data_IF_668121233482
#
_entry.id   IF_668121233482
#
_cell.length_a   1.000
_cell.length_b   1.000
_cell.length_c   1.000
_cell.angle_alpha   90.00
_cell.angle_beta   90.00
_cell.angle_gamma   90.00
#
_symmetry.space_group_name_H-M   'P 1'
#
loop_
_entity.id
_entity.type
_entity.pdbx_description
1 polymer ?
#
# COMPACT_ATOMS: atom_id res chain seq x y z
N UNK A 1 29.46 60.33 -21.04
CA UNK A 1 29.02 59.31 -20.06
C UNK A 1 27.34 58.98 -20.22
N UNK A 2 27.13 58.16 -20.62
CA UNK A 2 25.78 57.46 -20.91
C UNK A 2 26.14 55.88 -20.30
N UNK A 3 25.43 55.38 -19.28
CA UNK A 3 25.23 54.49 -18.36
C UNK A 3 24.28 53.63 -18.91
N UNK A 4 25.23 52.34 -19.94
CA UNK A 4 23.64 51.76 -20.39
C UNK A 4 23.22 50.77 -19.07
N UNK A 5 21.99 50.80 -18.38
CA UNK A 5 21.23 49.88 -17.61
C UNK A 5 21.76 48.22 -18.10
N UNK A 6 21.77 47.46 -17.62
CA UNK A 6 22.04 46.05 -18.38
C UNK A 6 20.05 45.56 -17.71
N UNK A 7 19.46 44.94 -18.48
CA UNK A 7 17.87 44.35 -18.10
C UNK A 7 18.33 42.93 -17.50
N UNK A 8 18.45 42.49 -16.26
CA UNK A 8 18.67 41.41 -16.29
C UNK A 8 16.94 40.58 -16.15
N UNK A 9 16.68 39.50 -17.41
CA UNK A 9 15.89 39.01 -17.45
C UNK A 9 15.83 37.71 -16.19
N UNK A 10 15.26 38.01 -15.03
CA UNK A 10 14.51 36.51 -14.47
C UNK A 10 13.67 36.24 -14.72
N UNK A 11 13.84 34.89 -15.75
CA UNK A 11 12.49 34.25 -15.74
C UNK A 11 12.35 33.43 -14.79
N UNK A 12 11.20 33.59 -13.64
CA UNK A 12 10.72 32.67 -12.96
C UNK A 12 9.94 32.03 -13.48
N UNK A 13 10.26 30.29 -13.50
CA UNK A 13 9.56 29.31 -13.36
C UNK A 13 7.87 29.27 -12.48
N UNK A 14 7.42 29.49 -12.20
CA UNK A 14 6.08 29.76 -11.62
C UNK A 14 5.56 27.90 -11.82
N UNK A 15 5.96 27.47 -10.59
CA UNK A 15 5.61 25.99 -10.23
C UNK A 15 4.10 26.33 -10.22
N UNK A 16 2.90 26.01 -11.36
CA UNK A 16 1.66 25.74 -10.81
C UNK A 16 1.26 24.77 -10.47
N UNK A 17 1.44 24.43 -9.41
CA UNK A 17 0.21 23.84 -8.94
C UNK A 17 -0.86 23.97 -8.68
N UNK A 18 -1.51 23.60 -10.26
CA UNK A 18 -3.03 23.65 -10.12
C UNK A 18 -3.50 22.69 -8.55
N UNK A 19 -4.20 23.46 -8.36
CA UNK A 19 -5.62 23.44 -7.03
C UNK A 19 -6.22 21.97 -7.90
N UNK A 20 -5.74 20.60 -7.37
CA UNK A 20 -6.39 19.63 -7.51
C UNK A 20 -7.92 19.30 -6.86
N UNK A 21 -9.14 20.30 -7.43
CA UNK A 21 -10.18 19.94 -7.54
C UNK A 21 -10.63 18.67 -7.01
N UNK A 22 -11.40 18.64 -5.85
CA UNK A 22 -11.62 17.18 -4.95
C UNK A 22 -11.72 16.19 -5.75
N UNK A 23 -10.66 15.11 -5.81
CA UNK A 23 -10.21 14.05 -6.28
C UNK A 23 -11.05 13.30 -6.21
N UNK A 24 -12.30 12.95 -5.44
CA UNK A 24 -13.17 12.09 -5.22
C UNK A 24 -13.03 11.16 -4.43
N UNK A 25 -11.46 10.59 -3.88
CA UNK A 25 -11.39 9.91 -3.35
C UNK A 25 -11.68 10.18 -1.72
N UNK A 26 -11.51 9.26 -0.47
CA UNK A 26 -12.24 9.47 0.90
C UNK A 26 -11.07 8.59 1.54
N UNK A 27 -10.22 9.25 2.24
CA UNK A 27 -9.08 8.43 2.78
C UNK A 27 -8.89 6.99 2.43
N UNK A 28 -7.79 7.35 0.87
CA UNK A 28 -7.37 6.18 -0.23
C UNK A 28 -6.02 5.95 0.56
N UNK A 29 -6.19 4.56 0.65
CA UNK A 29 -5.70 3.66 1.80
C UNK A 29 -4.49 2.60 1.12
N UNK A 30 -4.56 1.74 -0.32
CA UNK A 30 -3.71 1.56 -1.56
C UNK A 30 -3.93 1.52 -2.72
N UNK A 31 -3.28 1.48 -3.57
CA UNK A 31 -3.26 1.44 -5.01
C UNK A 31 -2.66 0.48 -5.40
N UNK A 32 -2.87 0.06 -6.10
CA UNK A 32 -2.60 -1.30 -7.49
C UNK A 32 -2.60 -0.91 -8.83
N UNK A 33 -2.16 -1.45 -9.60
CA UNK A 33 -2.01 -1.30 -11.36
C UNK A 33 -2.20 -2.20 -11.83
N UNK A 34 -3.14 -2.34 -13.25
CA UNK A 34 -3.46 -3.59 -14.29
C UNK A 34 -2.33 -3.09 -15.44
N UNK A 35 -1.36 -2.25 -15.37
CA UNK A 35 -0.67 -1.96 -16.36
C UNK A 35 -1.38 -1.04 -17.53
N UNK A 36 -2.77 -0.45 -16.93
CA UNK A 36 -3.57 0.34 -17.86
C UNK A 36 -4.25 1.98 -16.69
N UNK A 37 -4.58 1.19 -15.69
CA UNK A 37 -5.72 1.91 -14.61
C UNK A 37 -4.82 1.92 -13.44
N UNK A 38 -4.62 2.27 -12.44
CA UNK A 38 -4.99 2.67 -11.00
C UNK A 38 -6.47 2.33 -10.65
N UNK A 39 -6.06 1.34 -9.11
CA UNK A 39 -7.17 1.06 -8.62
C UNK A 39 -6.91 1.63 -7.10
N UNK A 40 -8.12 2.66 -6.49
CA UNK A 40 -7.30 3.10 -5.52
C UNK A 40 -8.26 2.58 -4.20
N UNK A 41 -8.28 2.06 -3.19
CA UNK A 41 -9.28 1.71 -2.21
C UNK A 41 -9.36 2.99 -1.26
N UNK A 42 -10.32 3.00 -0.82
CA UNK A 42 -10.74 3.99 -0.17
C UNK A 42 -11.50 3.96 1.15
N UNK A 43 -10.87 3.62 2.27
CA UNK A 43 -11.61 3.43 3.87
C UNK A 43 -12.80 3.87 3.89
N UNK A 44 -13.39 5.17 3.40
CA UNK A 44 -15.09 5.20 3.52
C UNK A 44 -14.94 7.25 3.65
N UNK A 45 -16.32 7.83 4.49
CA UNK A 45 -16.46 8.88 4.38
C UNK A 45 -15.82 9.29 5.61
N UNK A 46 -15.79 8.36 6.41
CA UNK A 46 -14.52 8.73 7.71
C UNK A 46 -13.56 7.85 7.97
N UNK A 47 -12.51 8.14 8.71
CA UNK A 47 -11.26 7.91 9.14
C UNK A 47 -11.61 6.66 10.13
N UNK A 48 -12.32 5.51 9.63
CA UNK A 48 -12.47 4.58 11.03
C UNK A 48 -12.18 3.16 9.87
N UNK A 49 -11.10 3.09 10.28
CA UNK A 49 -10.27 2.10 9.31
C UNK A 49 -10.94 0.44 9.87
N UNK A 50 -11.53 0.42 10.58
CA UNK A 50 -12.14 -1.02 11.43
C UNK A 50 -14.01 -0.86 11.77
N UNK A 51 -14.77 -0.02 10.57
CA UNK A 51 -16.03 0.04 10.92
C UNK A 51 -16.79 -0.14 9.77
N UNK A 52 -17.35 -0.87 9.93
CA UNK A 52 -18.66 -1.83 9.36
C UNK A 52 -20.00 -1.23 8.79
N UNK A 53 -19.55 0.19 8.49
CA UNK A 53 -20.71 1.16 7.91
C UNK A 53 -20.91 0.75 6.39
N UNK A 54 -19.78 -0.24 5.53
CA UNK A 54 -20.31 0.04 4.07
C UNK A 54 -20.01 0.92 3.55
N UNK A 55 -19.47 1.87 3.71
CA UNK A 55 -19.33 2.82 2.62
C UNK A 55 -18.31 3.28 1.95
N UNK A 56 -16.99 2.18 2.35
CA UNK A 56 -15.73 1.76 1.91
C UNK A 56 -15.99 1.42 0.47
N UNK A 57 -15.41 2.43 -0.98
CA UNK A 57 -15.01 2.06 -1.95
C UNK A 57 -13.58 1.81 -3.14
N UNK A 58 -13.64 1.04 -4.24
CA UNK A 58 -12.63 0.99 -4.88
C UNK A 58 -12.47 2.47 -6.00
N UNK A 59 -12.04 3.36 -6.55
CA UNK A 59 -11.96 4.16 -7.59
C UNK A 59 -10.86 3.82 -8.63
N UNK A 60 -11.00 4.27 -10.06
CA UNK A 60 -10.49 3.72 -10.98
C UNK A 60 -10.04 4.95 -11.40
N UNK A 61 -8.41 5.47 -11.33
CA UNK A 61 -7.98 6.41 -12.19
C UNK A 61 -7.06 6.18 -13.24
N UNK A 62 -6.46 7.30 -13.74
CA UNK A 62 -5.39 7.28 -14.51
C UNK A 62 -4.20 6.85 -14.20
N UNK A 63 -3.20 6.49 -15.17
CA UNK A 63 -1.52 6.33 -14.46
C UNK A 63 -1.20 7.88 -14.20
N UNK A 64 -2.04 8.91 -14.62
CA UNK A 64 -1.34 10.41 -13.76
C UNK A 64 -2.36 10.88 -12.91
N UNK A 65 -2.93 9.97 -12.30
CA UNK A 65 -3.69 9.83 -10.47
C UNK A 65 -5.04 11.19 -10.85
N UNK A 66 -5.51 10.99 -11.98
CA UNK A 66 -7.12 11.59 -12.44
C UNK A 66 -8.15 10.87 -12.25
N UNK A 67 -9.10 10.89 -11.60
CA UNK A 67 -10.38 10.03 -11.60
C UNK A 67 -10.89 10.02 -12.99
N UNK A 68 -11.42 8.44 -12.95
CA UNK A 68 -12.16 8.03 -14.16
C UNK A 68 -13.22 7.19 -13.35
N UNK A 69 -13.75 6.71 -12.23
CA UNK A 69 -14.71 6.21 -12.11
C UNK A 69 -14.46 6.20 -10.48
N UNK A 70 -15.41 7.22 -9.51
CA UNK A 70 -15.63 6.83 -8.32
C UNK A 70 -15.67 5.38 -7.68
N UNK A 71 -16.14 4.50 -8.43
CA UNK A 71 -16.60 3.32 -7.92
C UNK A 71 -16.09 2.25 -8.98
N UNK A 72 -15.99 1.38 -9.04
CA UNK A 72 -15.45 0.20 -10.01
C UNK A 72 -16.74 -1.21 -9.68
N UNK A 73 -16.91 -1.01 -8.32
CA UNK A 73 -17.99 -1.98 -8.08
C UNK A 73 -19.56 -1.44 -7.28
N UNK A 74 -20.28 -2.30 -7.12
CA UNK A 74 -21.95 -2.10 -6.11
C UNK A 74 -21.91 -2.88 -4.89
N UNK A 75 -20.98 -3.74 -5.13
CA UNK A 75 -20.26 -4.43 -3.96
C UNK A 75 -20.18 -3.62 -2.93
N UNK A 76 -20.95 -3.83 -1.68
CA UNK A 76 -20.97 -2.86 0.02
C UNK A 76 -19.53 -3.36 0.36
N UNK A 77 -18.58 -3.01 0.24
CA UNK A 77 -17.22 -2.94 1.15
C UNK A 77 -17.38 -1.93 2.34
N UNK A 78 -16.74 -2.14 3.70
CA UNK A 78 -17.03 -1.24 4.93
C UNK A 78 -15.71 -0.46 4.46
N UNK A 79 -14.18 -0.89 4.64
CA UNK A 79 -13.47 -0.37 4.43
C UNK A 79 -12.16 -1.30 4.13
N UNK A 80 -12.20 -0.61 2.80
CA UNK A 80 -10.91 -1.77 2.15
C UNK A 80 -9.84 -1.44 2.12
N UNK A 81 -8.77 -1.71 1.85
CA UNK A 81 -7.67 -1.48 2.11
C UNK A 81 -6.21 -2.28 1.19
N UNK A 82 -5.72 -3.11 1.36
CA UNK A 82 -4.48 -3.98 0.28
C UNK A 82 -5.57 -4.74 -0.75
N UNK A 83 -4.67 -4.21 -1.81
CA UNK A 83 -5.09 -5.29 -2.89
C UNK A 83 -4.17 -5.97 -3.72
N UNK A 84 -4.67 -7.23 -4.53
CA UNK A 84 -3.42 -7.85 -5.64
C UNK A 84 -4.53 -8.18 -6.82
N UNK A 85 -3.91 -8.29 -7.82
CA UNK A 85 -4.64 -8.70 -9.21
C UNK A 85 -3.86 -10.23 -9.75
N UNK A 86 -5.12 -10.96 -9.72
CA UNK A 86 -4.86 -12.32 -10.31
C UNK A 86 -6.12 -12.36 -11.77
N UNK A 87 -5.29 -12.46 -13.10
CA UNK A 87 -6.24 -12.64 -13.63
C UNK A 87 -7.58 -11.92 -14.23
N UNK A 88 -7.68 -10.75 -14.27
CA UNK A 88 -8.45 -9.61 -14.10
C UNK A 88 -9.59 -9.35 -13.02
N UNK A 89 -9.05 -9.79 -11.73
CA UNK A 89 -9.53 -9.82 -10.68
C UNK A 89 -8.96 -8.86 -9.76
N UNK A 90 -9.56 -8.00 -9.37
CA UNK A 90 -8.77 -6.97 -8.11
C UNK A 90 -9.36 -7.63 -6.80
N UNK A 91 -8.46 -8.51 -5.83
CA UNK A 91 -8.59 -9.48 -5.07
C UNK A 91 -8.91 -8.18 -3.40
N UNK A 92 -8.72 -7.71 -2.68
CA UNK A 92 -9.39 -6.63 -1.74
C UNK A 92 -9.59 -7.25 -0.27
N UNK A 93 -8.52 -6.70 0.67
CA UNK A 93 -8.77 -6.42 2.00
C UNK A 93 -10.05 -5.86 2.59
N UNK A 94 -10.37 -6.71 3.29
CA UNK A 94 -12.15 -5.87 3.80
C UNK A 94 -12.80 -6.52 4.62
N UNK A 95 -11.39 -5.80 6.18
CA UNK A 95 -11.83 -6.49 7.34
C UNK A 95 -11.86 -7.90 7.80
N UNK A 96 -12.45 -8.42 7.58
CA UNK A 96 -12.50 -9.85 7.77
C UNK A 96 -13.10 -10.77 7.31
N UNK A 97 -12.88 -10.01 5.98
CA UNK A 97 -13.12 -11.04 4.63
C UNK A 97 -11.96 -10.35 3.42
N UNK A 98 -11.64 -11.47 2.41
CA UNK A 98 -11.19 -10.82 1.10
C UNK A 98 -12.02 -11.24 0.43
N UNK A 99 -12.19 -10.12 -0.80
CA UNK A 99 -13.34 -10.19 -1.39
C UNK A 99 -13.17 -9.63 -2.64
N UNK A 100 -13.64 -10.29 -4.17
CA UNK A 100 -12.95 -10.69 -5.76
C UNK A 100 -13.60 -9.76 -6.45
N UNK A 101 -13.26 -8.98 -7.09
CA UNK A 101 -13.72 -7.87 -8.34
C UNK A 101 -13.37 -8.01 -9.31
N UNK A 102 -14.38 -8.44 -10.14
CA UNK A 102 -14.11 -8.64 -11.49
C UNK A 102 -13.86 -6.87 -12.53
N UNK A 103 -12.65 -7.09 -12.43
CA UNK A 103 -12.77 -5.69 -12.98
C UNK A 103 -12.62 -5.10 -14.37
N UNK A 104 -13.76 -6.02 -15.32
CA UNK A 104 -14.18 -5.34 -16.30
C UNK A 104 -15.60 -5.28 -16.25
N UNK A 105 -16.41 -5.64 -15.58
CA UNK A 105 -17.76 -5.77 -15.01
C UNK A 105 -17.68 -5.46 -13.50
N UNK A 106 -16.75 -4.93 -12.79
CA UNK A 106 -17.34 -4.72 -11.46
C UNK A 106 -17.94 -5.50 -10.69
N UNK A 107 -18.39 -6.76 -11.07
CA UNK A 107 -19.08 -7.51 -10.09
C UNK A 107 -18.26 -8.58 -9.19
N UNK A 108 -18.63 -8.82 -7.67
CA UNK A 108 -17.92 -9.68 -7.15
C UNK A 108 -18.55 -10.66 -7.56
N UNK A 109 -16.42 -11.65 -7.76
CA UNK A 109 -16.62 -12.93 -8.05
C UNK A 109 -16.02 -13.81 -7.21
N UNK A 110 -15.80 -13.83 -6.22
CA UNK A 110 -15.40 -14.35 -4.93
C UNK A 110 -15.41 -13.84 -3.64
N UNK A 111 -16.08 -14.59 -2.45
CA UNK A 111 -15.56 -13.83 -1.00
C UNK A 111 -14.85 -15.02 -0.26
N UNK A 112 -14.13 -14.55 0.61
CA UNK A 112 -13.18 -15.60 1.40
C UNK A 112 -13.19 -15.01 2.65
N UNK A 113 -14.33 -15.53 3.97
CA UNK A 113 -14.09 -15.31 4.91
C UNK A 113 -12.78 -15.31 6.22
N UNK A 114 -12.20 -14.59 6.48
CA UNK A 114 -11.41 -14.69 7.97
C UNK A 114 -11.30 -14.84 8.96
N UNK A 115 -13.13 -15.31 9.35
CA UNK A 115 -13.40 -15.29 10.83
C UNK A 115 -12.45 -16.73 11.89
N UNK A 116 -12.12 -17.72 10.99
CA UNK A 116 -11.21 -18.80 11.52
C UNK A 116 -9.88 -17.87 12.24
N UNK A 117 -9.53 -17.02 11.70
CA UNK A 117 -8.52 -16.12 12.37
C UNK A 117 -9.06 -15.45 13.76
N UNK A 118 -9.70 -15.26 13.69
CA UNK A 118 -10.73 -13.53 14.26
C UNK A 118 -10.41 -12.42 14.42
N UNK A 119 -9.94 -11.89 13.07
CA UNK A 119 -9.79 -11.17 12.49
C UNK A 119 -10.44 -9.92 11.89
N UNK A 120 -10.40 -8.68 12.40
CA UNK A 120 -11.59 -7.58 11.97
C UNK A 120 -10.58 -6.35 11.41
N UNK A 121 -9.18 -6.85 10.76
CA UNK A 121 -8.41 -5.90 10.51
C UNK A 121 -7.62 -6.68 9.77
N UNK A 122 -7.81 -7.57 8.24
CA UNK A 122 -7.36 -7.34 7.24
C UNK A 122 -6.62 -6.39 6.53
N UNK A 123 -5.20 -6.07 5.85
CA UNK A 123 -4.31 -5.10 5.72
C UNK A 123 -4.10 -5.10 4.56
N UNK A 124 -3.26 -6.20 4.04
CA UNK A 124 -2.35 -6.05 2.81
C UNK A 124 -2.84 -7.55 2.20
N UNK A 125 -2.61 -7.36 0.97
CA UNK A 125 -2.44 -8.66 0.04
C UNK A 125 -1.11 -8.27 -1.29
N UNK A 126 -0.94 -9.54 -0.76
CA UNK A 126 0.43 -10.06 -2.13
C UNK A 126 0.23 -11.17 -2.69
N UNK A 127 0.38 -11.24 -4.37
CA UNK A 127 0.30 -12.35 -5.33
C UNK A 127 1.26 -13.49 -4.61
N UNK A 128 1.72 -14.56 -4.29
CA UNK A 128 2.24 -15.37 -4.24
C UNK A 128 2.51 -16.49 -5.38
N UNK A 129 1.08 -16.73 -6.25
CA UNK A 129 0.45 -17.46 -7.67
C UNK A 129 -1.02 -17.26 -8.06
N UNK A 130 -1.14 -17.80 -9.01
CA UNK A 130 -2.57 -17.76 -9.75
C UNK A 130 -3.87 -18.12 -9.20
N UNK A 131 -3.42 -18.67 -7.70
CA UNK A 131 -4.05 -19.44 -6.70
C UNK A 131 -4.26 -19.18 -5.60
N UNK A 132 -3.03 -18.34 -4.96
CA UNK A 132 -3.05 -18.24 -4.02
C UNK A 132 -2.78 -16.55 -3.46
N UNK A 133 -2.92 -16.06 -2.57
CA UNK A 133 -2.13 -14.60 -1.67
C UNK A 133 -1.74 -15.02 -0.24
N UNK A 134 -0.77 -13.99 -0.34
CA UNK A 134 -0.47 -14.06 1.14
C UNK A 134 -1.60 -12.60 1.58
N UNK A 135 -1.72 -12.70 3.04
CA UNK A 135 -2.41 -11.62 3.59
C UNK A 135 -2.11 -11.25 4.94
N UNK A 136 -1.74 -10.20 5.19
CA UNK A 136 -1.35 -9.35 6.40
C UNK A 136 -2.90 -9.21 7.73
N UNK A 137 -2.56 -9.61 8.94
CA UNK A 137 -3.58 -9.15 9.49
C UNK A 137 -3.07 -8.32 10.58
N UNK A 138 -3.46 -7.35 10.88
CA UNK A 138 -2.82 -6.37 11.32
C UNK A 138 -3.15 -6.88 13.15
N UNK A 139 -4.64 -6.69 13.32
CA UNK A 139 -5.01 -7.05 15.00
C UNK A 139 -4.77 -7.68 15.60
N UNK A 140 -4.65 -9.30 15.04
CA UNK A 140 -3.96 -10.48 15.30
C UNK A 140 -2.48 -10.78 15.43
N UNK A 141 -1.97 -9.73 14.59
CA UNK A 141 -0.53 -10.28 14.58
C UNK A 141 0.02 -11.51 13.80
N UNK A 142 -0.67 -11.55 12.38
CA UNK A 142 -0.45 -12.58 11.83
C UNK A 142 -0.10 -12.52 10.08
N UNK A 143 0.54 -13.10 9.21
CA UNK A 143 0.67 -13.41 8.45
C UNK A 143 -0.18 -14.61 7.71
N UNK A 144 -0.72 -14.96 6.59
CA UNK A 144 -1.70 -15.74 6.34
C UNK A 144 -1.38 -16.09 4.73
N UNK A 145 -1.33 -17.62 4.41
CA UNK A 145 -1.56 -17.90 3.35
C UNK A 145 -3.05 -18.15 2.98
N UNK A 146 -3.41 -18.12 1.73
CA UNK A 146 -4.59 -17.78 1.09
C UNK A 146 -5.30 -18.85 -0.09
N UNK A 147 -5.86 -19.74 0.41
CA UNK A 147 -6.16 -20.84 -1.10
C UNK A 147 -7.28 -20.10 -1.61
N UNK A 148 -7.00 -19.57 -2.50
CA UNK A 148 -8.71 -18.75 -3.29
C UNK A 148 -9.64 -19.48 -3.55
N UNK A 149 -8.95 -21.04 -4.12
CA UNK A 149 -10.30 -21.90 -4.69
C UNK A 149 -11.17 -22.29 -2.95
N UNK A 150 -10.38 -22.75 -2.57
CA UNK A 150 -11.23 -23.56 -1.24
C UNK A 150 -11.22 -22.51 0.28
N UNK A 151 -11.10 -21.58 -0.25
CA UNK A 151 -11.09 -20.41 1.13
C UNK A 151 -9.85 -20.89 2.52
N UNK A 152 -8.90 -22.10 2.20
CA UNK A 152 -8.27 -22.66 3.34
C UNK A 152 -6.92 -21.42 3.66
N UNK A 153 -7.68 -20.93 5.18
CA UNK A 153 -5.94 -20.55 5.61
C UNK A 153 -4.72 -21.11 6.08
N UNK A 154 -3.84 -20.87 5.84
CA UNK A 154 -2.48 -21.40 6.75
C UNK A 154 -1.52 -19.88 7.55
N UNK A 155 -1.18 -20.09 8.62
CA UNK A 155 -0.67 -19.13 9.39
C UNK A 155 1.24 -19.29 9.05
N UNK A 156 1.69 -18.38 8.18
CA UNK A 156 3.21 -18.29 8.01
C UNK A 156 3.49 -17.63 9.10
N UNK A 157 3.41 -16.41 9.93
CA UNK A 157 3.86 -15.45 10.26
C UNK A 157 3.09 -15.36 11.47
N UNK A 158 3.63 -15.37 13.06
CA UNK A 158 3.34 -14.02 14.18
C UNK A 158 3.88 -13.10 14.16
N UNK A 159 3.77 -11.88 13.52
CA UNK A 159 4.11 -10.77 13.54
C UNK A 159 3.31 -9.59 14.18
N UNK A 160 3.36 -8.96 15.38
CA UNK A 160 2.41 -7.70 15.85
C UNK A 160 2.09 -6.64 14.88
N UNK A 161 1.37 -6.50 14.73
CA UNK A 161 0.97 -5.20 14.12
C UNK A 161 1.05 -5.46 12.36
N UNK A 162 1.35 -6.67 12.01
CA UNK A 162 1.72 -6.95 10.11
C UNK A 162 0.59 -6.23 9.67
N UNK A 163 1.23 -5.38 8.58
CA UNK A 163 1.06 -4.41 7.55
C UNK A 163 2.01 -4.76 6.69
N UNK A 164 2.09 -3.95 5.61
CA UNK A 164 2.78 -4.32 3.94
C UNK A 164 3.55 -5.64 4.17
N UNK A 165 3.34 -6.02 2.82
CA UNK A 165 3.63 -7.45 2.23
C UNK A 165 3.95 -7.15 1.14
N UNK A 166 5.31 -8.08 1.10
CA UNK A 166 5.52 -7.99 -0.82
C UNK A 166 6.57 -9.26 -1.10
N UNK A 167 5.97 -10.22 -2.09
CA UNK A 167 6.48 -11.62 -2.36
C UNK A 167 7.38 -11.82 -3.46
N UNK A 168 8.52 -11.70 -3.10
CA UNK A 168 9.69 -12.06 -4.22
C UNK A 168 9.14 -13.61 -4.62
N UNK A 169 8.64 -13.67 -5.83
CA UNK A 169 8.85 -14.99 -6.13
C UNK A 169 9.96 -15.89 -6.24
N UNK A 170 11.03 -14.99 -7.16
CA UNK A 170 12.45 -15.44 -7.57
C UNK A 170 13.04 -16.12 -6.68
N UNK A 171 13.00 -15.35 -5.62
CA UNK A 171 13.86 -15.75 -4.08
C UNK A 171 13.32 -16.98 -3.19
N UNK A 172 12.09 -16.61 -3.64
CA UNK A 172 10.84 -17.13 -2.09
C UNK A 172 11.14 -16.27 -0.99
N UNK A 173 10.96 -15.35 -1.22
CA UNK A 173 10.72 -14.24 0.29
C UNK A 173 9.71 -13.55 0.46
N UNK A 174 9.25 -13.67 1.34
CA UNK A 174 8.39 -12.72 1.70
C UNK A 174 8.61 -11.94 2.51
N UNK A 175 8.74 -10.31 1.88
CA UNK A 175 9.14 -9.14 2.34
C UNK A 175 8.03 -8.93 3.29
N UNK A 176 8.06 -8.30 5.00
CA UNK A 176 7.00 -7.43 5.44
C UNK A 176 7.74 -6.37 6.42
N UNK A 177 7.05 -5.39 6.79
CA UNK A 177 6.34 -4.64 7.77
C UNK A 177 5.74 -4.81 9.12
N UNK A 178 5.64 -4.43 9.67
CA UNK A 178 4.15 -3.93 10.57
C UNK A 178 4.54 -2.70 11.36
N UNK A 179 3.09 -2.05 11.36
CA UNK A 179 3.25 -0.82 12.47
C UNK A 179 2.14 -1.05 13.59
N UNK A 180 2.93 -0.62 14.48
CA UNK A 180 2.45 -0.34 15.96
C UNK A 180 1.72 1.18 16.32
N UNK A 181 0.62 0.67 16.64
CA UNK A 181 -0.67 1.82 17.34
C UNK A 181 -0.46 2.18 18.53
N UNK A 182 0.59 1.72 19.16
CA UNK A 182 1.28 1.74 20.99
C UNK A 182 2.73 2.09 20.74
N UNK A 183 2.99 2.52 19.91
CA UNK A 183 4.30 2.96 19.32
C UNK A 183 4.43 3.03 17.63
N UNK A 184 4.35 4.09 17.32
CA UNK A 184 4.37 4.21 15.97
C UNK A 184 6.71 4.03 15.62
N UNK A 185 6.73 4.06 16.62
CA UNK A 185 8.37 4.04 16.29
C UNK A 185 9.41 2.70 16.08
N UNK A 186 7.85 1.42 17.03
CA UNK A 186 8.16 0.51 17.35
C UNK A 186 8.11 -0.65 16.33
N UNK A 187 7.90 -0.24 15.00
CA UNK A 187 7.64 -1.18 13.51
C UNK A 187 8.86 -1.92 13.27
N UNK A 188 9.25 -3.02 12.73
CA UNK A 188 10.30 -3.45 12.09
C UNK A 188 10.00 -3.89 10.87
N UNK A 189 11.25 -4.24 9.80
CA UNK A 189 10.93 -4.79 8.83
C UNK A 189 11.77 -6.22 8.74
N UNK A 190 11.40 -7.11 7.99
CA UNK A 190 11.47 -8.40 8.15
C UNK A 190 11.38 -8.86 6.88
N UNK A 191 11.90 -10.54 6.81
CA UNK A 191 11.78 -11.30 5.51
C UNK A 191 11.10 -13.07 5.79
N UNK A 192 10.27 -13.29 5.83
CA UNK A 192 10.05 -14.83 5.55
C UNK A 192 10.50 -15.37 4.40
N UNK A 193 11.56 -16.75 4.61
CA UNK A 193 11.68 -17.30 4.03
C UNK A 193 11.22 -19.38 4.41
N UNK A 194 11.82 -19.69 3.40
CA UNK A 194 11.06 -21.25 3.31
C UNK A 194 12.22 -22.32 3.84
N UNK A 195 12.15 -23.09 5.29
CA UNK A 195 13.22 -23.89 5.89
C UNK A 195 12.21 -25.37 5.54
N UNK A 196 12.78 -26.21 4.88
CA UNK A 196 12.01 -27.37 5.12
C UNK A 196 10.60 -27.35 4.75
N UNK A 197 9.83 -26.40 3.61
CA UNK A 197 8.77 -26.02 4.07
C UNK A 197 7.87 -25.57 5.05
N UNK A 198 8.50 -24.93 6.21
CA UNK A 198 8.25 -24.39 6.99
C UNK A 198 8.44 -22.73 7.04
N UNK A 199 7.95 -21.79 7.36
CA UNK A 199 8.05 -20.53 7.38
C UNK A 199 8.95 -19.92 8.71
N UNK A 200 10.12 -19.07 8.20
CA UNK A 200 11.23 -18.58 9.14
C UNK A 200 10.76 -17.19 9.03
N UNK A 201 10.23 -16.41 10.04
CA UNK A 201 10.69 -14.85 9.99
C UNK A 201 12.14 -14.13 10.53
N UNK A 202 12.74 -13.61 9.64
CA UNK A 202 13.90 -12.82 10.07
C UNK A 202 13.91 -11.42 10.15
N UNK A 203 14.08 -10.73 10.74
CA UNK A 203 14.40 -8.92 10.91
C UNK A 203 15.15 -8.80 10.30
N UNK A 204 15.18 -7.73 9.51
CA UNK A 204 16.06 -6.79 8.55
C UNK A 204 17.02 -5.97 9.48
N UNK A 205 17.94 -5.88 9.78
CA UNK A 205 18.73 -5.19 10.60
C UNK A 205 17.67 -4.57 12.02
N UNK A 206 18.49 -3.26 12.07
CA UNK A 206 17.71 -2.53 13.83
C UNK A 206 16.76 -1.39 13.09
N UNK A 207 15.87 -1.50 11.93
CA UNK A 207 15.36 -0.34 11.36
C UNK A 207 14.16 -0.58 11.96
N UNK A 208 13.59 0.95 12.79
CA UNK A 208 12.36 1.06 13.75
C UNK A 208 11.52 1.99 13.09
N UNK A 209 10.19 2.48 12.88
CA UNK A 209 9.36 3.24 12.31
C UNK A 209 7.80 2.56 12.09
N UNK A 210 7.27 3.73 11.40
CA UNK A 210 6.31 3.49 11.55
C UNK A 210 5.84 2.76 9.94
N UNK A 211 6.26 1.87 9.31
CA UNK A 211 6.31 0.98 8.73
C UNK A 211 4.48 0.77 7.70
N UNK A 212 3.97 1.31 6.93
CA UNK A 212 2.73 0.86 6.53
C UNK A 212 3.13 -0.20 5.14
N UNK A 213 3.47 0.05 3.75
CA UNK A 213 3.31 -0.59 2.50
C UNK A 213 4.95 -0.69 2.31
N UNK A 214 5.48 -1.71 2.12
CA UNK A 214 6.49 -1.57 0.92
C UNK A 214 6.13 -2.56 -0.35
N UNK A 215 7.54 -2.31 -0.98
CA UNK A 215 7.60 -2.88 -2.52
C UNK A 215 9.53 -3.08 -2.85
N UNK A 216 9.40 -4.26 -3.77
CA UNK A 216 10.62 -4.44 -3.88
C UNK A 216 11.12 -3.06 -5.23
N UNK A 217 12.13 -2.42 -5.22
CA UNK A 217 13.03 -1.80 -6.48
C UNK A 217 13.66 -2.59 -7.58
N UNK A 218 14.28 -3.53 -6.77
CA UNK A 218 15.32 -4.79 -7.11
C UNK A 218 15.35 -5.42 -6.06
N UNK A 219 16.14 -6.20 -6.64
CA UNK A 219 16.82 -7.76 -5.58
C UNK A 219 17.50 -7.06 -4.31
N UNK A 220 17.88 -6.05 -4.33
CA UNK A 220 18.52 -5.53 -2.93
C UNK A 220 18.01 -4.55 -2.85
N UNK A 221 17.08 -3.84 -2.64
CA UNK A 221 16.10 -2.49 -2.47
C UNK A 221 14.81 -2.69 -2.26
N UNK A 222 14.52 -2.39 -1.12
CA UNK A 222 12.82 -2.26 -0.38
C UNK A 222 12.83 -0.32 -0.98
N UNK A 223 11.24 -0.20 -1.33
CA UNK A 223 11.01 0.88 -1.03
C UNK A 223 10.04 0.80 -0.05
N UNK A 224 9.67 1.90 1.36
CA UNK A 224 8.99 1.62 2.40
C UNK A 224 8.32 3.00 2.34
N UNK A 225 7.01 3.13 3.00
CA UNK A 225 6.11 3.91 3.40
C UNK A 225 6.35 3.89 4.89
N UNK A 226 6.15 5.28 5.63
CA UNK A 226 7.07 5.46 6.78
C UNK A 226 5.60 6.61 7.15
N UNK A 227 5.07 6.68 8.29
CA UNK A 227 3.84 7.76 8.78
C UNK A 227 5.20 8.36 9.61
N UNK A 228 5.40 8.52 9.99
CA UNK A 228 6.70 9.08 10.88
C UNK A 228 6.06 9.58 12.51
N UNK A 229 4.85 10.44 12.14
CA UNK A 229 4.18 10.26 13.64
C UNK A 229 2.44 9.98 13.10
N UNK A 230 1.73 9.75 14.52
CA UNK A 230 -0.06 9.85 14.37
C UNK A 230 -0.36 11.38 14.28
N UNK A 231 0.20 11.70 15.30
CA UNK A 231 -0.71 13.26 15.41
C UNK A 231 0.06 14.09 14.28
N UNK A 232 0.43 14.60 13.80
CA UNK A 232 0.72 15.39 12.83
C UNK A 232 1.59 14.84 11.69
N UNK A 233 1.29 15.66 10.24
CA UNK A 233 2.08 14.76 8.81
C UNK A 233 3.36 15.37 9.55
N UNK A 234 4.16 14.40 9.39
CA UNK A 234 5.50 13.96 9.24
C UNK A 234 6.12 12.48 8.44
N UNK A 235 5.09 11.88 7.28
CA UNK A 235 5.41 10.83 6.99
C UNK A 235 6.74 11.17 5.39
N UNK A 236 6.92 9.93 5.23
CA UNK A 236 7.87 10.10 3.87
C UNK A 236 7.80 8.52 3.42
N UNK A 237 8.67 8.04 2.57
CA UNK A 237 9.25 7.83 1.93
C UNK A 237 10.48 6.97 1.70
N UNK A 238 11.45 5.70 2.40
CA UNK A 238 12.93 5.62 2.09
C UNK A 238 13.16 3.81 1.92
N UNK A 239 14.29 4.21 1.48
CA UNK A 239 15.18 3.07 0.24
C UNK A 239 15.61 2.19 1.74
N UNK A 240 15.18 0.91 1.59
CA UNK A 240 16.20 0.08 2.95
C UNK A 240 17.07 -1.36 1.66
N UNK A 241 18.26 -0.79 2.34
CA UNK A 241 19.48 -1.65 1.48
C UNK A 241 19.78 -2.90 1.85
N UNK A 242 19.12 -4.36 1.44
CA UNK A 242 19.05 -5.33 2.16
C UNK A 242 20.40 -6.22 2.36
N UNK A 243 21.32 -5.83 1.68
CA UNK A 243 22.73 -5.97 1.94
C UNK A 243 23.71 -5.51 3.42
N UNK A 244 23.34 -4.30 3.17
CA UNK A 244 23.75 -3.12 4.40
C UNK A 244 22.92 -3.29 5.42
N UNK A 245 21.53 -3.33 4.82
CA UNK A 245 20.40 -3.10 5.95
C UNK A 245 20.10 -1.81 7.26
N UNK A 246 20.91 -0.40 5.96
CA UNK A 246 20.44 0.89 6.11
C UNK A 246 19.06 1.63 5.56
N UNK A 247 18.56 2.08 6.18
CA UNK A 247 17.40 3.00 5.65
C UNK A 247 18.04 4.46 4.62
N UNK A 248 17.40 4.38 3.75
CA UNK A 248 18.00 5.89 3.46
C UNK A 248 16.73 6.62 3.12
N UNK A 249 16.02 7.85 3.40
CA UNK A 249 14.52 9.14 2.99
C UNK A 249 14.55 9.30 1.93
N UNK A 250 13.76 9.37 1.35
CA UNK A 250 13.82 10.66 -0.24
C UNK A 250 13.74 11.41 0.54
N UNK A 251 14.37 12.07 -0.77
CA UNK A 251 14.46 13.59 -0.47
C UNK A 251 13.02 14.35 -1.20
N UNK A 252 11.76 13.69 -0.75
CA UNK A 252 10.26 14.24 -0.96
C UNK A 252 10.02 15.11 0.56
N UNK A 253 9.02 16.13 -0.40
CA UNK A 253 8.17 16.76 1.02
C UNK A 253 7.74 15.59 1.55
N UNK A 254 7.35 16.18 3.00
CA UNK A 254 6.44 15.24 3.92
C UNK A 254 5.26 14.59 3.27
N UNK A 255 4.58 13.79 3.52
CA UNK A 255 3.50 13.00 3.36
C UNK A 255 2.76 13.40 4.41
N UNK A 256 1.53 13.23 4.12
CA UNK A 256 0.44 13.44 5.21
C UNK A 256 -0.08 12.11 4.98
N UNK A 257 0.16 10.64 6.23
CA UNK A 257 0.27 9.34 5.94
C UNK A 257 -0.09 8.72 4.67
N UNK A 258 1.21 8.76 4.55
CA UNK A 258 1.57 7.63 3.61
C UNK A 258 1.20 6.15 4.08
N UNK A 259 0.15 6.09 3.42
CA UNK A 259 -0.51 4.35 3.71
C UNK A 259 0.29 3.67 2.82
N UNK A 260 0.23 3.10 2.29
CA UNK A 260 0.52 1.99 1.29
C UNK A 260 0.45 2.52 -0.23
N UNK A 261 1.46 2.30 -0.84
CA UNK A 261 1.41 2.39 -2.49
C UNK A 261 1.93 1.48 -3.47
N UNK A 262 1.65 2.08 -4.70
CA UNK A 262 2.12 1.11 -6.09
C UNK A 262 3.17 1.50 -6.61
N UNK A 263 4.31 1.00 -7.09
CA UNK A 263 5.33 0.49 -7.43
C UNK A 263 5.51 0.62 -8.86
N UNK A 264 5.40 1.26 -9.83
CA UNK A 264 6.21 0.48 -11.47
C UNK A 264 7.60 1.16 -11.35
N UNK A 265 8.07 -0.11 -11.33
CA UNK A 265 9.36 -0.18 -11.49
C UNK A 265 10.04 -0.08 -12.68
N UNK A 266 9.36 -0.31 -13.30
CA UNK A 266 9.28 -0.31 -15.44
C UNK A 266 9.58 0.68 -15.43
N UNK A 267 8.88 1.95 -15.35
CA UNK A 267 9.05 3.29 -15.50
C UNK A 267 9.32 3.81 -14.43
N UNK A 268 9.93 3.93 -13.31
CA UNK A 268 10.31 4.43 -12.29
C UNK A 268 9.23 5.61 -11.73
N UNK A 269 8.43 4.84 -11.22
CA UNK A 269 6.78 5.77 -10.88
C UNK A 269 6.38 5.02 -9.92
N UNK A 270 6.17 5.66 -8.25
CA UNK A 270 5.32 5.82 -6.93
C UNK A 270 4.71 6.16 -7.22
N UNK A 271 3.27 5.73 -6.81
CA UNK A 271 1.91 6.35 -6.53
C UNK A 271 1.62 5.74 -5.28
N UNK A 272 1.37 7.12 -4.42
CA UNK A 272 1.16 7.35 -2.90
C UNK A 272 -0.25 7.81 -2.67
N UNK A 273 -0.90 6.94 -1.81
CA UNK A 273 -2.29 7.61 -1.56
C UNK A 273 -1.62 8.59 -0.40
N UNK A 274 -2.45 9.80 -0.08
CA UNK A 274 -1.80 10.41 0.58
C UNK A 274 -3.21 10.61 1.59
N UNK A 275 -3.26 9.35 2.56
CA UNK A 275 -4.55 9.39 3.22
C UNK A 275 -5.13 10.45 4.13
N UNK A 276 -4.44 11.42 4.63
CA UNK A 276 -5.37 12.66 5.00
C UNK A 276 -5.60 13.30 4.51
N UNK A 277 -4.89 13.68 2.87
CA UNK A 277 -5.16 14.58 1.76
C UNK A 277 -6.36 14.08 1.59
N UNK A 278 -6.41 12.78 0.85
CA UNK A 278 -7.83 12.60 -0.06
C UNK A 278 -7.09 12.44 -1.67
N UNK A 279 -5.98 12.04 -1.75
CA UNK A 279 -5.31 12.41 -3.30
C UNK A 279 -4.68 11.41 -3.04
N UNK A 280 -3.71 11.64 -4.51
CA UNK A 280 -2.63 10.46 -5.04
C UNK A 280 -1.47 11.53 -5.32
N UNK A 281 -0.43 11.40 -4.55
CA UNK A 281 0.91 11.76 -5.30
C UNK A 281 1.53 10.83 -6.26
N UNK A 282 1.90 11.46 -6.87
CA UNK A 282 2.56 10.58 -8.08
C UNK A 282 3.93 11.24 -8.22
N UNK A 283 5.30 10.36 -8.35
CA UNK A 283 6.63 10.87 -8.25
C UNK A 283 7.38 9.72 -9.31
N UNK A 284 8.40 10.30 -9.33
CA UNK A 284 9.37 9.28 -10.00
C UNK A 284 10.39 8.88 -9.32
N UNK A 285 11.01 7.77 -9.39
CA UNK A 285 11.57 7.16 -8.32
C UNK A 285 13.56 7.81 -8.61
#
# INVERSE_FOLDING_TARGET
MKTAFALLACTVLAFHALAQDETGLAHPESLHADGHFLYATNIGKAMEPTAKDGDGFISKLSLDGKMITPSITTEKLNAPKGTAIIKGVLYVADLDRIVGINLATGKKTAEISLASTHTAFANDLTVKDDHTLFASLTDVGKIVEVDLKTGKLTEIADLKGANGICYDKAGKRLYTCNFLFDNIQGGEIGVISWQQGKPLYEKIGDLQGGFDGLEMIDEHTLLVSDWGALDHPAGFLEKIDLRSKTATKLDWPVIAGPADFYLDVKNKRVYVPVLLESKVLVHTL
#
